data_IF_787573987839
#
_entry.id   IF_787573987839
#
_cell.length_a   1.000
_cell.length_b   1.000
_cell.length_c   1.000
_cell.angle_alpha   90.00
_cell.angle_beta   90.00
_cell.angle_gamma   90.00
#
_symmetry.space_group_name_H-M   'P 1'
#
loop_
_entity.id
_entity.type
_entity.pdbx_description
1 polymer ?
#
# COMPACT_ATOMS: atom_id res chain seq x y z
N UNK A 1 8.66 -6.88 9.59
CA UNK A 1 8.81 -5.36 9.99
C UNK A 1 7.96 -5.64 11.77
N UNK A 2 8.83 -5.42 12.57
CA UNK A 2 8.30 -5.27 13.94
C UNK A 2 7.81 -4.10 14.18
N UNK A 3 6.53 -4.23 15.40
CA UNK A 3 5.65 -3.33 15.81
C UNK A 3 6.60 -2.67 17.09
N UNK A 4 6.23 -1.65 17.03
CA UNK A 4 7.31 -1.32 18.81
C UNK A 4 5.83 -0.58 19.51
N UNK A 5 6.13 -1.19 20.63
CA UNK A 5 5.26 -0.67 21.61
C UNK A 5 5.69 0.78 21.54
N UNK A 6 4.53 1.82 21.88
CA UNK A 6 4.55 2.96 22.06
C UNK A 6 5.33 4.11 21.19
N UNK A 7 5.34 4.14 19.96
CA UNK A 7 5.29 4.89 18.85
C UNK A 7 4.90 5.95 18.91
N UNK A 8 6.11 6.97 19.04
CA UNK A 8 5.64 8.59 19.38
C UNK A 8 4.28 9.10 18.65
N UNK A 9 3.74 9.59 18.87
CA UNK A 9 2.51 10.35 18.13
C UNK A 9 2.90 11.06 17.03
N UNK A 10 2.17 10.95 15.60
CA UNK A 10 3.04 11.24 14.65
C UNK A 10 3.60 10.73 13.83
N UNK A 11 4.32 9.82 14.33
CA UNK A 11 5.06 8.96 13.64
C UNK A 11 4.49 8.07 12.29
N UNK A 12 4.70 8.01 11.16
CA UNK A 12 3.82 7.26 10.49
C UNK A 12 4.67 6.00 10.52
N UNK A 13 4.00 4.51 10.34
CA UNK A 13 4.25 3.07 9.90
C UNK A 13 3.50 2.67 9.48
N UNK A 14 4.21 1.73 8.44
CA UNK A 14 2.83 0.63 8.12
C UNK A 14 3.26 -1.14 7.95
N UNK A 15 2.30 -1.53 8.39
CA UNK A 15 2.61 -3.00 8.60
C UNK A 15 2.32 -4.25 7.16
N UNK A 16 3.53 -4.66 6.72
CA UNK A 16 2.89 -5.59 5.64
C UNK A 16 2.97 -6.97 6.57
N UNK A 17 2.05 -8.03 6.07
CA UNK A 17 1.69 -9.22 6.90
C UNK A 17 1.85 -9.84 5.62
N UNK A 18 2.44 -11.18 5.86
CA UNK A 18 2.89 -11.81 4.88
C UNK A 18 2.21 -13.38 4.91
N UNK A 19 1.17 -13.43 5.65
CA UNK A 19 0.29 -14.52 5.98
C UNK A 19 -1.21 -14.31 6.11
N UNK A 20 -2.26 -14.76 5.58
CA UNK A 20 -3.63 -14.69 5.36
C UNK A 20 -4.27 -14.23 6.98
N UNK A 21 -3.48 -15.10 7.54
CA UNK A 21 -4.28 -15.35 9.37
C UNK A 21 -4.16 -13.60 9.84
N UNK A 22 -3.07 -13.27 9.43
CA UNK A 22 -3.31 -11.36 10.19
C UNK A 22 -4.55 -10.68 9.33
N UNK A 23 -5.25 -10.78 8.46
CA UNK A 23 -6.07 -10.52 7.60
C UNK A 23 -7.60 -10.84 8.32
N UNK A 24 -7.88 -10.17 9.42
CA UNK A 24 -9.03 -9.87 10.57
C UNK A 24 -9.40 -8.54 10.61
N UNK A 25 -10.38 -8.54 11.52
CA UNK A 25 -11.46 -7.08 11.78
C UNK A 25 -10.39 -7.08 13.19
N UNK A 26 -9.87 -7.44 13.72
CA UNK A 26 -9.12 -7.68 15.16
C UNK A 26 -7.37 -6.75 14.62
N UNK A 27 -7.11 -7.43 14.01
CA UNK A 27 -6.29 -6.82 13.36
C UNK A 27 -6.29 -5.65 12.57
N UNK A 28 -7.02 -5.31 11.70
CA UNK A 28 -7.69 -3.60 11.32
C UNK A 28 -7.68 -2.89 11.96
N UNK A 29 -8.71 -3.53 13.23
CA UNK A 29 -9.45 -2.48 14.26
C UNK A 29 -7.92 -1.85 15.03
N UNK A 30 -7.01 -2.58 15.58
CA UNK A 30 -5.67 -2.49 16.03
C UNK A 30 -4.89 -1.20 15.22
N UNK A 31 -4.80 -1.36 13.98
CA UNK A 31 -3.75 -0.96 13.48
C UNK A 31 -4.86 0.38 13.27
N UNK A 32 -6.07 0.34 13.61
CA UNK A 32 -7.23 2.02 13.21
C UNK A 32 -6.74 2.81 14.46
N UNK A 33 -6.35 2.10 15.64
CA UNK A 33 -6.65 2.81 16.72
C UNK A 33 -4.94 3.50 16.49
N UNK A 34 -4.52 3.28 16.54
CA UNK A 34 -3.20 3.30 16.28
C UNK A 34 -2.73 4.71 14.81
N UNK A 35 -3.40 4.54 14.01
CA UNK A 35 -3.40 5.30 12.73
C UNK A 35 -2.18 4.89 11.86
N UNK A 36 -1.97 3.55 12.13
CA UNK A 36 -0.99 2.37 11.19
C UNK A 36 -1.31 2.06 10.17
N UNK A 37 -0.66 2.48 9.17
CA UNK A 37 -1.35 2.20 7.51
C UNK A 37 -1.04 0.39 7.70
N UNK A 38 -2.02 -0.09 6.45
CA UNK A 38 -1.75 -1.69 6.58
C UNK A 38 -1.37 -1.65 5.06
N UNK A 39 0.01 -2.20 4.87
CA UNK A 39 0.98 -2.02 3.72
C UNK A 39 -0.18 -3.04 3.03
N UNK A 40 -0.48 -2.36 1.67
CA UNK A 40 -1.01 -3.20 0.39
C UNK A 40 -0.42 -3.77 -0.35
N UNK A 41 0.42 -5.12 -0.30
CA UNK A 41 1.08 -5.82 -1.02
C UNK A 41 0.29 -6.49 -2.25
N UNK A 42 0.95 -6.21 -3.24
CA UNK A 42 0.32 -6.88 -4.47
C UNK A 42 1.45 -8.10 -5.04
N UNK A 43 1.57 -8.98 -4.70
CA UNK A 43 2.27 -9.96 -5.12
C UNK A 43 1.90 -11.46 -5.77
N UNK A 44 2.72 -12.07 -6.02
CA UNK A 44 2.44 -13.47 -7.07
C UNK A 44 1.39 -14.80 -5.87
N UNK A 45 2.14 -14.50 -4.64
CA UNK A 45 1.51 -14.93 -3.28
C UNK A 45 0.86 -14.90 -2.61
N UNK A 46 0.74 -13.64 -2.76
CA UNK A 46 -0.65 -12.96 -1.53
C UNK A 46 -0.82 -11.94 -1.87
N UNK A 47 -2.08 -11.22 -1.95
CA UNK A 47 -3.00 -10.00 -2.19
C UNK A 47 -3.25 -9.61 -0.82
N UNK A 48 -3.02 -8.63 -0.16
CA UNK A 48 -3.59 -8.07 0.59
C UNK A 48 -5.14 -7.38 0.59
N UNK A 49 -5.82 -7.78 1.47
CA UNK A 49 -7.38 -6.88 1.24
C UNK A 49 -6.81 -5.30 1.16
N UNK A 50 -7.84 -4.56 0.64
CA UNK A 50 -7.44 -3.03 0.38
C UNK A 50 -8.29 -2.25 1.57
N UNK A 51 -8.00 -2.41 2.83
CA UNK A 51 -8.96 -2.02 4.04
C UNK A 51 -7.75 -0.73 4.04
N UNK A 52 -8.68 -0.06 4.56
CA UNK A 52 -8.37 1.84 5.18
C UNK A 52 -7.82 1.99 6.36
N UNK A 53 -6.79 1.91 7.29
CA UNK A 53 -6.21 2.00 8.77
C UNK A 53 -5.96 2.78 9.33
N UNK A 54 -5.04 4.18 8.00
CA UNK A 54 -4.64 5.35 8.90
C UNK A 54 -4.63 6.11 7.72
N UNK A 55 -4.76 7.51 8.06
CA UNK A 55 -5.13 8.64 7.37
C UNK A 55 -3.74 8.92 5.76
N UNK A 56 -3.14 7.65 5.51
CA UNK A 56 -1.76 7.82 4.89
C UNK A 56 -2.04 6.54 4.36
N UNK A 57 -1.41 6.23 3.21
CA UNK A 57 -1.51 4.92 2.51
C UNK A 57 -0.30 4.21 2.37
N UNK A 58 -0.09 3.01 2.10
CA UNK A 58 1.54 2.89 1.81
C UNK A 58 0.89 1.23 0.42
N UNK A 59 1.41 1.41 -0.20
CA UNK A 59 0.71 0.12 -1.43
C UNK A 59 2.76 -0.08 -1.82
N UNK A 60 2.79 -1.61 -1.90
CA UNK A 60 4.03 -2.26 -2.72
C UNK A 60 3.34 -3.58 -3.59
N UNK A 61 3.75 -3.15 -4.81
CA UNK A 61 3.51 -3.21 -6.22
C UNK A 61 4.00 -4.32 -6.85
N UNK A 62 4.60 -5.43 -6.49
CA UNK A 62 5.53 -6.00 -6.73
C UNK A 62 5.30 -7.19 -7.44
N UNK A 63 3.81 -7.31 -8.77
CA UNK A 63 4.08 -8.39 -9.76
C UNK A 63 5.20 -7.87 -10.98
N UNK A 64 5.76 -8.39 -11.52
CA UNK A 64 6.54 -8.45 -12.83
C UNK A 64 5.54 -8.03 -14.13
N UNK A 65 4.45 -8.40 -13.81
CA UNK A 65 3.45 -8.59 -15.07
C UNK A 65 2.50 -7.26 -15.45
N UNK A 66 2.32 -6.33 -14.67
CA UNK A 66 1.70 -5.27 -14.94
C UNK A 66 1.04 -4.49 -16.24
N UNK A 67 0.00 -4.36 -16.83
CA UNK A 67 -0.19 -4.25 -17.88
C UNK A 67 -0.78 -2.97 -17.30
N UNK A 68 -1.40 -1.66 -18.66
CA UNK A 68 -1.90 -0.59 -18.39
C UNK A 68 -2.65 -0.56 -17.29
N UNK A 69 -3.66 -1.57 -18.06
CA UNK A 69 -4.85 -1.82 -17.49
C UNK A 69 -4.85 -2.09 -15.92
N UNK A 70 -3.70 -2.56 -15.59
CA UNK A 70 -3.83 -2.74 -13.53
C UNK A 70 -2.97 -1.51 -13.64
N UNK A 71 -2.24 -0.78 -14.00
CA UNK A 71 -1.62 0.36 -13.69
C UNK A 71 -2.97 1.52 -13.26
N UNK A 72 -3.84 1.73 -14.37
CA UNK A 72 -5.16 2.32 -14.30
C UNK A 72 -6.08 2.20 -12.76
N UNK A 73 -6.44 0.44 -12.66
CA UNK A 73 -6.79 0.14 -11.63
C UNK A 73 -6.24 0.37 -10.23
N UNK A 74 -5.09 0.54 -10.38
CA UNK A 74 -4.14 1.00 -9.01
C UNK A 74 -4.43 2.63 -8.69
N UNK A 75 -4.12 3.30 -10.04
CA UNK A 75 -4.51 4.66 -9.86
C UNK A 75 -5.50 4.94 -9.59
N UNK A 76 -6.57 4.21 -10.13
CA UNK A 76 -8.02 4.72 -9.56
C UNK A 76 -8.32 4.43 -8.11
N UNK A 77 -7.64 3.37 -7.58
CA UNK A 77 -8.06 2.81 -6.09
C UNK A 77 -7.17 4.07 -5.24
N UNK A 78 -5.80 4.72 -5.37
CA UNK A 78 -5.46 6.17 -4.98
C UNK A 78 -6.31 6.81 -5.19
N UNK A 79 -6.72 7.62 -6.13
CA UNK A 79 -7.64 8.34 -6.14
C UNK A 79 -8.50 8.04 -5.53
N UNK A 80 -9.34 7.40 -5.33
CA UNK A 80 -10.32 7.11 -4.80
C UNK A 80 -10.25 7.36 -3.15
N UNK A 81 -9.04 7.05 -2.37
CA UNK A 81 -8.32 7.56 -0.91
C UNK A 81 -8.21 8.75 -0.92
N UNK A 82 -8.17 10.01 -1.86
CA UNK A 82 -7.94 11.22 -1.49
C UNK A 82 -8.71 11.22 -0.72
N UNK A 83 -10.03 11.00 0.01
CA UNK A 83 -10.43 12.07 1.29
C UNK A 83 -10.16 11.11 2.05
N UNK A 84 -9.74 9.76 2.17
CA UNK A 84 -9.10 9.37 3.12
C UNK A 84 -7.69 9.24 3.65
N UNK A 85 -7.19 9.87 2.59
CA UNK A 85 -5.69 9.67 2.98
C UNK A 85 -5.03 10.99 2.63
N UNK A 86 -4.08 11.61 3.56
CA UNK A 86 -3.30 12.80 3.01
C UNK A 86 -2.20 12.78 2.20
N UNK A 87 -1.91 11.64 2.35
CA UNK A 87 -0.50 10.84 1.63
C UNK A 87 -0.49 9.72 1.23
N UNK A 88 0.11 9.21 0.41
CA UNK A 88 -0.31 7.96 -0.51
C UNK A 88 1.39 7.61 -0.83
N UNK A 89 2.31 6.38 -0.09
CA UNK A 89 3.50 5.66 -0.51
C UNK A 89 3.30 4.61 -1.38
N UNK A 90 3.72 4.42 -2.41
CA UNK A 90 3.42 3.75 -3.84
C UNK A 90 5.15 3.07 -4.15
N UNK A 91 5.33 2.13 -4.31
CA UNK A 91 6.60 1.26 -4.58
C UNK A 91 6.50 0.24 -5.25
N UNK A 92 6.93 0.28 -6.55
CA UNK A 92 6.75 -0.99 -7.67
C UNK A 92 8.29 -1.66 -7.34
N UNK A 93 8.25 -3.23 -7.86
CA UNK A 93 9.39 -3.30 -7.58
C UNK A 93 10.36 -3.26 -8.16
N UNK A 94 11.53 -2.72 -7.60
CA UNK A 94 13.03 -2.86 -8.72
C UNK A 94 13.64 -3.67 -9.05
N UNK A 95 13.91 -3.78 -10.59
CA UNK A 95 14.13 -4.39 -11.86
C UNK A 95 15.23 -3.81 -12.04
N UNK A 96 16.20 -4.84 -12.88
CA UNK A 96 17.22 -4.30 -13.49
C UNK A 96 16.51 -4.01 -14.95
N UNK A 97 15.57 -4.55 -15.21
CA UNK A 97 14.68 -4.30 -16.53
C UNK A 97 14.74 -2.54 -16.75
N UNK A 98 14.23 -1.81 -15.57
CA UNK A 98 13.75 -0.43 -15.49
C UNK A 98 12.32 -0.47 -15.69
N UNK A 99 11.38 -1.49 -15.40
CA UNK A 99 9.78 -1.69 -15.81
C UNK A 99 9.16 -0.76 -14.18
N UNK A 100 9.90 -0.98 -13.53
CA UNK A 100 9.56 -0.14 -11.52
C UNK A 100 9.54 0.91 -12.21
N UNK A 101 10.39 1.83 -12.43
CA UNK A 101 10.53 3.70 -12.76
C UNK A 101 9.38 3.91 -13.90
N UNK A 102 9.55 3.00 -15.00
CA UNK A 102 8.16 3.18 -16.00
C UNK A 102 7.01 3.34 -15.22
N UNK A 103 6.29 1.98 -14.69
CA UNK A 103 5.08 1.94 -13.79
C UNK A 103 4.80 3.43 -13.17
N UNK A 104 6.28 3.45 -12.23
CA UNK A 104 5.98 4.77 -11.39
C UNK A 104 5.58 6.04 -11.66
N UNK A 105 6.13 6.07 -13.32
CA UNK A 105 6.15 7.61 -14.00
C UNK A 105 4.76 7.48 -14.78
N UNK A 106 4.02 6.31 -14.93
CA UNK A 106 2.91 6.11 -16.39
C UNK A 106 1.62 6.48 -14.57
N UNK A 107 1.90 5.60 -13.53
CA UNK A 107 0.58 6.19 -12.33
C UNK A 107 1.20 7.76 -11.95
N UNK A 108 2.13 7.99 -11.79
CA UNK A 108 2.08 9.66 -11.44
C UNK A 108 1.11 10.45 -12.57
N UNK A 109 1.30 10.24 -13.57
CA UNK A 109 0.94 10.68 -15.13
C UNK A 109 -0.80 10.78 -14.96
N UNK A 110 -1.40 9.56 -14.56
CA UNK A 110 -2.89 9.05 -14.44
C UNK A 110 -3.19 9.83 -12.83
N UNK A 111 -2.15 10.38 -12.16
CA UNK A 111 -2.62 10.31 -10.66
C UNK A 111 -2.71 12.48 -10.99
N UNK A 112 -1.84 12.98 -12.20
CA UNK A 112 -1.56 13.68 -12.01
C UNK A 112 -3.68 14.89 -11.85
#
# INVERSE_FOLDING_TARGET
>A
MKIRCGLPKGMRAAFEFRHESWFDDETFDLLKSRNIALCIADTDTIVTPKKITADYGYLRLRREDYTDEDVERWSHFVREQSTNWTDAFVYFKHEESGIGPKLARQMMELLA
#
